data_IF_155349070874
#
_entry.id   IF_155349070874
#
_cell.length_a   1.000
_cell.length_b   1.000
_cell.length_c   1.000
_cell.angle_alpha   90.00
_cell.angle_beta   90.00
_cell.angle_gamma   90.00
#
_symmetry.space_group_name_H-M   'P 1'
#
loop_
_entity.id
_entity.type
_entity.pdbx_description
1 polymer ?
#
# COMPACT_ATOMS: atom_id res chain seq x y z
N UNK A 1 -9.33 6.86 -6.04
CA UNK A 1 -8.96 5.73 -4.66
C UNK A 1 -9.64 4.78 -4.76
N UNK A 2 -9.24 3.74 -4.25
CA UNK A 2 -10.20 2.40 -3.19
C UNK A 2 -9.57 2.06 -2.19
N UNK A 3 -10.41 2.33 -1.00
CA UNK A 3 -10.40 2.12 0.54
C UNK A 3 -10.07 0.50 0.57
N UNK A 4 -8.98 0.29 1.09
CA UNK A 4 -8.18 -1.01 1.45
C UNK A 4 -9.48 -1.09 2.90
N UNK A 5 -9.35 -2.62 3.17
CA UNK A 5 -10.58 -3.27 4.04
C UNK A 5 -10.35 -2.24 5.45
N UNK A 6 -9.04 -2.00 5.99
CA UNK A 6 -8.77 -0.92 7.00
C UNK A 6 -9.59 0.36 6.84
N UNK A 7 -9.23 1.11 5.62
CA UNK A 7 -9.70 2.22 5.17
C UNK A 7 -11.50 2.33 5.61
N UNK A 8 -11.63 0.91 5.32
CA UNK A 8 -13.34 0.83 5.62
C UNK A 8 -13.59 0.94 6.72
N UNK A 9 -13.04 0.20 7.33
CA UNK A 9 -13.04 0.12 8.63
C UNK A 9 -12.88 1.16 9.73
N UNK A 10 -12.10 2.56 9.26
CA UNK A 10 -11.86 3.66 9.97
C UNK A 10 -12.89 4.29 9.43
N UNK A 11 -13.73 4.20 8.48
CA UNK A 11 -14.96 5.09 8.09
C UNK A 11 -15.55 4.58 9.24
N UNK A 12 -16.19 3.53 9.50
CA UNK A 12 -16.87 2.76 9.68
C UNK A 12 -17.12 2.95 10.98
N UNK A 13 -15.95 2.76 12.38
CA UNK A 13 -15.41 3.96 13.16
C UNK A 13 -15.84 5.30 13.51
N UNK A 14 -15.70 6.30 12.21
CA UNK A 14 -16.31 7.04 12.29
C UNK A 14 -17.66 7.74 12.41
N UNK A 15 -18.11 7.06 11.52
CA UNK A 15 -19.87 7.06 11.61
C UNK A 15 -20.39 6.67 12.93
N UNK A 16 -20.09 5.37 13.46
CA UNK A 16 -20.28 4.53 14.44
C UNK A 16 -20.24 6.22 15.82
N UNK A 17 -19.04 6.86 15.99
CA UNK A 17 -18.49 8.21 16.77
C UNK A 17 -19.71 9.07 16.76
N UNK A 18 -19.96 9.74 15.09
CA UNK A 18 -20.65 10.38 15.09
C UNK A 18 -22.55 9.96 15.50
N UNK A 19 -22.84 8.77 14.84
CA UNK A 19 -24.27 8.29 15.42
C UNK A 19 -24.46 8.57 16.74
N UNK A 20 -23.58 7.95 17.67
CA UNK A 20 -23.31 8.03 19.24
C UNK A 20 -22.91 9.72 19.71
N UNK A 21 -22.40 10.25 19.26
CA UNK A 21 -22.48 11.69 19.22
C UNK A 21 -24.09 12.57 19.56
N UNK A 22 -24.38 12.13 18.37
CA UNK A 22 -26.04 12.56 18.14
C UNK A 22 -26.80 11.92 18.87
N UNK A 23 -26.59 10.44 19.24
CA UNK A 23 -27.59 10.31 20.17
C UNK A 23 -27.48 10.70 21.69
N UNK A 24 -26.38 10.44 22.73
CA UNK A 24 -25.81 10.75 23.91
C UNK A 24 -25.46 12.16 24.11
N UNK A 25 -25.18 12.66 23.37
CA UNK A 25 -24.75 14.66 23.58
C UNK A 25 -23.29 14.93 23.74
N UNK A 26 -23.26 16.45 24.11
CA UNK A 26 -21.44 16.48 23.96
C UNK A 26 -20.91 16.27 25.15
N UNK A 27 -21.08 16.22 26.36
CA UNK A 27 -20.41 16.23 27.03
C UNK A 27 -19.52 14.93 27.64
N UNK A 28 -19.41 13.76 27.23
CA UNK A 28 -19.44 12.56 27.89
C UNK A 28 -18.14 12.42 26.34
N UNK A 29 -18.79 12.72 25.28
CA UNK A 29 -18.56 12.74 24.11
C UNK A 29 -17.00 13.03 23.77
N UNK A 30 -16.82 14.81 24.03
CA UNK A 30 -15.54 15.34 23.69
C UNK A 30 -14.29 14.68 24.02
N UNK A 31 -14.31 13.86 24.97
CA UNK A 31 -12.98 13.37 25.92
C UNK A 31 -12.73 12.01 24.71
N UNK A 32 -13.74 11.77 23.99
CA UNK A 32 -12.91 10.27 22.54
C UNK A 32 -12.78 10.81 21.55
N UNK A 33 -14.07 11.73 21.33
CA UNK A 33 -13.93 12.10 19.65
C UNK A 33 -13.21 13.12 19.37
N UNK A 34 -12.75 13.85 20.24
CA UNK A 34 -11.16 14.97 19.86
C UNK A 34 -10.03 14.09 19.52
N UNK A 35 -9.89 13.32 20.30
CA UNK A 35 -8.14 12.32 20.20
C UNK A 35 -8.84 11.18 18.91
N UNK A 36 -9.70 11.09 18.49
CA UNK A 36 -10.08 10.00 17.49
C UNK A 36 -10.03 11.23 16.04
N UNK A 37 -10.76 12.00 16.26
CA UNK A 37 -11.01 12.69 14.87
C UNK A 37 -8.94 13.43 14.72
N UNK A 38 -8.30 13.75 15.81
CA UNK A 38 -7.05 14.18 15.86
C UNK A 38 -6.14 12.87 15.02
N UNK A 39 -6.13 11.64 15.07
CA UNK A 39 -6.06 10.64 14.88
C UNK A 39 -6.04 9.96 13.06
N UNK A 40 -6.86 10.82 12.73
CA UNK A 40 -7.64 10.31 11.28
C UNK A 40 -7.31 11.88 10.82
N UNK A 41 -6.96 12.75 10.91
CA UNK A 41 -6.42 13.91 10.80
C UNK A 41 -4.78 13.73 10.41
N UNK A 42 -4.43 13.01 11.51
CA UNK A 42 -2.69 12.95 11.52
C UNK A 42 -2.36 11.64 10.55
N UNK A 43 -3.10 10.72 10.80
CA UNK A 43 -3.26 9.54 9.66
C UNK A 43 -3.11 10.22 8.27
N UNK A 44 -4.68 10.92 7.69
CA UNK A 44 -4.87 11.27 6.18
C UNK A 44 -3.48 11.89 6.07
N UNK A 45 -3.02 12.88 6.74
CA UNK A 45 -2.02 13.60 6.39
C UNK A 45 -0.61 13.40 6.56
N UNK A 46 -0.36 12.03 7.00
CA UNK A 46 0.75 10.96 6.69
C UNK A 46 0.83 10.47 5.79
N UNK A 47 -0.36 9.94 5.00
CA UNK A 47 -0.71 9.24 3.87
C UNK A 47 -0.54 10.23 2.43
N UNK A 48 -1.55 11.18 2.55
CA UNK A 48 -1.08 12.09 2.00
C UNK A 48 0.25 13.02 1.43
N UNK A 49 1.62 13.10 2.58
CA UNK A 49 2.76 13.23 2.63
C UNK A 49 3.12 12.41 2.08
N UNK A 50 3.03 10.80 1.74
CA UNK A 50 3.81 10.01 1.35
C UNK A 50 3.86 10.09 -0.29
N UNK A 51 4.67 10.42 -1.26
CA UNK A 51 5.19 10.27 -2.37
C UNK A 51 4.99 8.71 -2.87
N UNK A 52 4.66 8.58 -3.87
CA UNK A 52 4.12 6.88 -4.40
C UNK A 52 6.02 6.75 -4.55
N UNK A 53 6.22 5.40 -4.25
CA UNK A 53 7.58 5.30 -4.93
C UNK A 53 7.91 4.90 -6.14
N UNK A 54 9.27 5.24 -6.77
CA UNK A 54 9.73 5.33 -7.65
C UNK A 54 10.27 4.13 -8.42
N UNK A 55 9.44 3.70 -9.66
CA UNK A 55 9.42 2.35 -9.94
C UNK A 55 10.45 2.01 -11.18
N UNK A 56 11.95 1.39 -11.32
CA UNK A 56 12.00 1.36 -12.68
C UNK A 56 11.90 -0.44 -12.68
N UNK A 57 11.94 -0.96 -13.83
CA UNK A 57 11.78 -2.38 -14.65
C UNK A 57 12.66 -2.51 -15.28
N UNK A 58 13.28 -3.25 -15.22
CA UNK A 58 14.45 -3.88 -16.14
C UNK A 58 14.27 -5.06 -16.99
N UNK A 59 13.42 -4.62 -18.10
CA UNK A 59 13.50 -6.15 -19.12
C UNK A 59 14.16 -6.45 -19.28
N UNK A 60 13.90 -8.44 -19.31
CA UNK A 60 15.32 -8.99 -19.42
C UNK A 60 15.76 -9.15 -21.21
N UNK A 61 17.21 -9.45 -21.39
CA UNK A 61 17.19 -9.11 -22.80
C UNK A 61 15.95 -10.24 -23.73
N UNK A 62 15.98 -10.24 -25.05
CA UNK A 62 15.11 -10.98 -26.14
C UNK A 62 15.81 -12.24 -25.72
N UNK A 63 14.59 -13.08 -25.90
CA UNK A 63 14.86 -14.35 -26.01
C UNK A 63 14.07 -14.84 -27.13
N UNK A 64 14.03 -16.53 -26.94
CA UNK A 64 13.11 -17.28 -27.20
C UNK A 64 11.85 -18.11 -26.56
N UNK A 65 10.91 -17.93 -27.26
CA UNK A 65 9.28 -19.10 -26.59
C UNK A 65 9.96 -20.29 -26.03
N UNK A 66 9.52 -20.32 -24.77
CA UNK A 66 9.69 -21.28 -23.61
C UNK A 66 10.97 -21.22 -23.09
N UNK A 67 11.93 -19.69 -22.93
CA UNK A 67 12.80 -19.79 -22.29
C UNK A 67 12.63 -18.88 -21.24
N UNK A 68 12.96 -18.80 -20.06
CA UNK A 68 12.81 -18.10 -18.73
C UNK A 68 13.90 -17.11 -18.40
N UNK A 69 13.35 -16.37 -17.83
CA UNK A 69 14.19 -14.93 -17.74
C UNK A 69 14.04 -14.24 -16.48
N UNK A 70 14.85 -14.03 -16.00
CA UNK A 70 15.12 -12.97 -14.93
C UNK A 70 14.51 -11.12 -15.22
N UNK A 71 13.66 -11.18 -14.62
CA UNK A 71 13.10 -9.86 -14.79
C UNK A 71 13.53 -8.50 -13.25
N UNK A 72 14.05 -7.77 -13.47
CA UNK A 72 14.30 -7.13 -12.35
C UNK A 72 13.77 -6.03 -12.30
N UNK A 73 13.30 -5.60 -10.86
CA UNK A 73 12.97 -4.12 -10.51
C UNK A 73 13.69 -3.49 -9.29
N UNK A 74 13.80 -2.60 -9.51
CA UNK A 74 14.09 -1.34 -8.23
C UNK A 74 13.34 -0.49 -8.11
N UNK A 75 13.08 -0.19 -7.23
CA UNK A 75 12.05 0.28 -6.38
C UNK A 75 12.58 1.27 -5.77
N UNK A 76 12.95 3.07 -5.92
CA UNK A 76 13.23 3.82 -4.69
C UNK A 76 12.26 4.13 -3.78
N UNK A 77 13.13 4.10 -2.40
CA UNK A 77 12.03 4.64 -1.18
C UNK A 77 13.49 5.48 -0.38
N UNK A 78 12.73 6.21 0.31
CA UNK A 78 13.27 7.30 1.55
C UNK A 78 13.76 6.09 2.50
N UNK A 79 13.22 4.83 3.00
CA UNK A 79 13.47 3.87 4.31
C UNK A 79 12.58 2.72 4.02
N UNK A 80 13.98 1.55 4.00
CA UNK A 80 13.15 -0.10 3.92
C UNK A 80 12.13 -0.53 4.38
N UNK A 81 11.43 -1.18 3.92
CA UNK A 81 10.28 -1.81 4.31
C UNK A 81 9.52 -3.18 4.12
N UNK A 82 9.23 -3.96 4.86
CA UNK A 82 9.05 -5.29 4.07
C UNK A 82 7.51 -5.31 3.30
N UNK A 83 7.39 -5.71 1.94
CA UNK A 83 6.29 -5.96 1.48
C UNK A 83 6.39 -7.23 0.36
N UNK A 84 5.01 -7.70 0.04
CA UNK A 84 4.79 -8.12 -1.22
C UNK A 84 4.71 -7.67 -2.67
N UNK A 85 6.02 -7.51 -3.31
CA UNK A 85 5.66 -7.08 -4.75
C UNK A 85 4.90 -7.98 -5.78
N UNK A 86 4.13 -7.37 -6.53
CA UNK A 86 3.47 -8.32 -7.43
C UNK A 86 3.91 -7.24 -8.93
N UNK A 87 4.29 -7.72 -10.18
CA UNK A 87 3.84 -7.39 -10.88
C UNK A 87 2.94 -8.06 -12.09
N UNK A 88 2.41 -7.10 -12.81
CA UNK A 88 1.79 -7.26 -14.19
C UNK A 88 2.17 -7.71 -15.28
N UNK A 89 2.26 -9.22 -15.89
CA UNK A 89 2.44 -9.93 -16.59
C UNK A 89 1.57 -9.47 -17.73
N UNK A 90 2.76 -8.99 -18.99
CA UNK A 90 1.63 -8.83 -20.66
C UNK A 90 0.78 -10.20 -21.26
N UNK A 91 -0.51 -10.50 -21.66
CA UNK A 91 -0.33 -11.38 -22.56
C UNK A 91 0.42 -12.42 -23.11
N UNK A 92 0.55 -13.77 -22.52
CA UNK A 92 1.17 -14.69 -23.35
C UNK A 92 2.75 -14.75 -22.47
N UNK A 93 2.86 -14.15 -21.71
CA UNK A 93 3.83 -14.50 -20.48
C UNK A 93 3.13 -15.47 -18.97
N UNK A 94 4.33 -16.20 -18.61
CA UNK A 94 3.54 -16.77 -17.00
C UNK A 94 4.58 -16.59 -16.01
N UNK A 95 4.23 -17.04 -15.16
CA UNK A 95 5.94 -16.42 -14.00
C UNK A 95 5.61 -16.40 -12.55
N UNK A 96 5.87 -16.78 -11.57
CA UNK A 96 5.44 -16.68 -10.23
C UNK A 96 6.21 -15.01 -9.86
N UNK A 97 5.22 -14.05 -10.04
CA UNK A 97 5.53 -12.45 -10.25
C UNK A 97 5.40 -12.20 -8.77
N UNK A 98 4.98 -12.93 -7.78
CA UNK A 98 4.62 -12.50 -6.68
C UNK A 98 5.82 -12.55 -5.36
N UNK A 99 6.80 -11.32 -4.72
CA UNK A 99 7.95 -11.57 -4.36
C UNK A 99 7.95 -11.31 -2.98
N UNK A 100 7.73 -11.90 -1.56
CA UNK A 100 8.14 -11.21 -0.20
C UNK A 100 9.17 -10.61 -0.06
N UNK A 101 9.73 -9.19 0.24
CA UNK A 101 10.97 -8.55 0.32
C UNK A 101 11.23 -7.37 1.28
N UNK A 102 12.37 -7.03 1.22
CA UNK A 102 12.56 -5.69 2.18
C UNK A 102 12.87 -4.99 0.77
N UNK A 103 12.01 -3.66 0.31
CA UNK A 103 11.79 -2.96 -0.46
C UNK A 103 12.75 -1.88 -0.08
N UNK A 104 13.52 -1.75 -1.01
CA UNK A 104 14.63 -0.16 -0.59
C UNK A 104 16.17 -1.16 -0.16
N UNK A 105 16.34 -2.48 0.06
CA UNK A 105 17.52 -2.85 0.20
C UNK A 105 18.07 -3.40 -0.56
N UNK A 106 18.28 -2.72 -2.28
CA UNK A 106 18.41 -3.75 -3.50
C UNK A 106 17.48 -3.84 -4.37
N UNK A 107 17.80 -4.59 -5.25
CA UNK A 107 16.80 -5.00 -6.67
C UNK A 107 16.42 -6.19 -6.05
N UNK A 108 14.95 -6.65 -6.49
CA UNK A 108 14.28 -7.21 -6.60
C UNK A 108 14.22 -7.76 -7.75
N UNK A 109 14.69 -9.61 -7.64
CA UNK A 109 14.76 -10.18 -9.26
C UNK A 109 13.98 -11.30 -9.21
N UNK A 110 12.70 -11.40 -9.84
CA UNK A 110 12.26 -12.89 -10.12
C UNK A 110 11.84 -13.66 -11.91
N UNK A 111 11.56 -14.96 -11.79
CA UNK A 111 11.65 -15.35 -12.76
C UNK A 111 9.90 -15.39 -13.86
N UNK A 112 9.93 -15.21 -15.01
CA UNK A 112 9.03 -15.25 -16.38
C UNK A 112 9.71 -16.14 -17.33
#
# INVERSE_FOLDING_TARGET
MRLTLRGWVAVAVVVVGVANAVAYGPRALNAVVVPVAVGLVVGAVQVWRVSPPRTERVAPDDGFPGETHTVSLDIDVDRPFPATVSDALSPGLDGDTAVDSVVGDGRIDYEV
#
